data_IF_083236240877
#
_entry.id   IF_083236240877
#
_cell.length_a   1.000
_cell.length_b   1.000
_cell.length_c   1.000
_cell.angle_alpha   90.00
_cell.angle_beta   90.00
_cell.angle_gamma   90.00
#
_symmetry.space_group_name_H-M   'P 1'
#
loop_
_entity.id
_entity.type
_entity.pdbx_description
1 polymer ?
#
# COMPACT_ATOMS: atom_id res chain seq x y z
N UNK A 1 -30.79 -7.04 -10.68
CA UNK A 1 -30.80 -5.84 -10.01
C UNK A 1 -29.41 -5.95 -9.03
N UNK A 2 -28.63 -6.82 -8.84
CA UNK A 2 -27.42 -6.79 -7.51
C UNK A 2 -26.13 -7.04 -8.45
N UNK A 3 -26.09 -7.11 -9.49
CA UNK A 3 -24.75 -7.02 -10.16
C UNK A 3 -24.66 -5.39 -10.86
N UNK A 4 -25.56 -5.09 -11.12
CA UNK A 4 -25.29 -2.85 -11.59
C UNK A 4 -24.69 -2.35 -10.45
N UNK A 5 -25.32 -2.10 -8.96
CA UNK A 5 -24.88 -1.90 -8.11
C UNK A 5 -23.64 -1.85 -7.37
N UNK A 6 -23.06 -3.16 -7.28
CA UNK A 6 -21.45 -3.60 -7.01
C UNK A 6 -20.27 -3.27 -8.29
N UNK A 7 -21.09 -2.89 -9.66
CA UNK A 7 -20.04 -2.54 -10.86
C UNK A 7 -19.76 -0.69 -10.33
N UNK A 8 -20.98 0.43 -10.13
CA UNK A 8 -20.79 1.59 -9.44
C UNK A 8 -19.65 1.69 -8.62
N UNK A 9 -20.16 1.51 -7.12
CA UNK A 9 -19.27 1.72 -6.09
C UNK A 9 -17.30 1.18 -6.33
N UNK A 10 -16.84 0.44 -7.18
CA UNK A 10 -15.75 -0.23 -7.82
C UNK A 10 -15.16 0.54 -8.83
N UNK A 11 -16.08 1.50 -9.43
CA UNK A 11 -15.39 2.53 -10.73
C UNK A 11 -15.18 3.89 -9.77
N UNK A 12 -16.18 3.97 -8.67
CA UNK A 12 -15.99 5.40 -8.10
C UNK A 12 -14.36 5.21 -7.26
N UNK A 13 -14.00 4.40 -6.25
CA UNK A 13 -13.15 3.93 -5.66
C UNK A 13 -11.90 4.04 -6.79
N UNK A 14 -11.97 3.36 -8.07
CA UNK A 14 -11.12 3.40 -8.99
C UNK A 14 -10.37 4.76 -9.37
N UNK A 15 -11.61 5.25 -9.65
CA UNK A 15 -11.84 7.03 -10.11
C UNK A 15 -11.08 8.26 -9.27
N UNK A 16 -11.16 7.82 -7.54
CA UNK A 16 -10.56 8.79 -6.47
C UNK A 16 -9.26 7.97 -6.82
N UNK A 17 -9.11 6.98 -6.70
CA UNK A 17 -7.26 6.32 -6.60
C UNK A 17 -6.86 6.95 -7.51
N UNK A 18 -7.39 6.97 -8.99
CA UNK A 18 -6.41 7.39 -10.29
C UNK A 18 -6.22 9.27 -10.04
N UNK A 19 -7.71 9.28 -9.69
CA UNK A 19 -7.61 11.16 -9.33
C UNK A 19 -6.33 12.08 -8.61
N UNK A 20 -6.13 10.85 -7.73
CA UNK A 20 -5.05 11.66 -6.19
C UNK A 20 -4.04 10.71 -5.80
N UNK A 21 -2.81 11.51 -6.31
CA UNK A 21 -1.58 10.37 -5.85
C UNK A 21 -1.55 9.89 -5.19
N UNK A 22 -2.04 10.72 -3.57
CA UNK A 22 -1.65 10.26 -2.35
C UNK A 22 -3.24 9.91 -2.04
N UNK A 23 -3.97 9.17 -1.14
CA UNK A 23 -4.77 8.37 -0.25
C UNK A 23 -4.56 7.91 1.05
N UNK A 24 -5.60 8.11 1.46
CA UNK A 24 -5.29 7.81 3.16
C UNK A 24 -6.83 7.19 3.59
N UNK A 25 -6.69 5.67 4.09
CA UNK A 25 -7.79 4.96 4.52
C UNK A 25 -7.74 4.68 5.94
N UNK A 26 -8.48 4.61 6.63
CA UNK A 26 -9.01 4.74 7.78
C UNK A 26 -9.90 3.78 8.34
N UNK A 27 -9.23 2.48 8.88
CA UNK A 27 -10.48 1.66 9.87
C UNK A 27 -10.75 1.33 10.69
N UNK A 28 -11.26 0.69 11.83
CA UNK A 28 -11.08 0.17 12.79
C UNK A 28 -10.99 -0.93 12.90
N UNK A 29 -11.81 -2.19 12.25
CA UNK A 29 -11.70 -3.58 12.18
C UNK A 29 -10.60 -3.87 11.19
N UNK A 30 -9.55 -4.74 11.64
CA UNK A 30 -8.58 -5.26 10.69
C UNK A 30 -9.09 -6.06 9.75
N UNK A 31 -10.21 -6.84 10.16
CA UNK A 31 -10.64 -8.02 8.99
C UNK A 31 -11.35 -7.32 7.96
N UNK A 32 -12.05 -6.26 8.17
CA UNK A 32 -12.62 -5.47 7.02
C UNK A 32 -11.31 -4.57 6.18
N UNK A 33 -10.59 -4.15 6.96
CA UNK A 33 -9.52 -3.33 5.85
C UNK A 33 -8.75 -4.40 5.35
N UNK A 34 -8.59 -5.81 5.62
CA UNK A 34 -8.12 -6.59 4.69
C UNK A 34 -8.64 -6.81 3.87
N UNK A 35 -10.22 -7.17 3.72
CA UNK A 35 -11.24 -7.96 2.95
C UNK A 35 -11.11 -6.72 1.77
N UNK A 36 -11.03 -5.20 2.20
CA UNK A 36 -10.65 -4.08 1.32
C UNK A 36 -9.63 -4.36 0.57
N UNK A 37 -8.24 -4.44 1.08
CA UNK A 37 -7.27 -4.30 -0.11
C UNK A 37 -7.26 -5.74 -1.15
N UNK A 38 -8.15 -6.89 -0.40
CA UNK A 38 -7.74 -8.34 -1.29
C UNK A 38 -8.77 -7.56 -2.43
N UNK A 39 -10.25 -7.32 -2.02
CA UNK A 39 -10.61 -6.10 -3.54
C UNK A 39 -10.27 -4.94 -4.25
N UNK A 40 -9.29 -4.18 -3.49
CA UNK A 40 -8.75 -3.25 -3.99
C UNK A 40 -7.47 -3.90 -5.01
N UNK A 41 -6.92 -5.15 -4.70
CA UNK A 41 -6.06 -5.63 -5.54
C UNK A 41 -6.66 -6.10 -6.48
N UNK A 42 -7.93 -6.84 -6.50
CA UNK A 42 -8.35 -7.73 -7.88
C UNK A 42 -8.62 -6.27 -8.63
N UNK A 43 -9.22 -5.31 -8.28
CA UNK A 43 -10.05 -3.89 -9.11
C UNK A 43 -8.94 -3.36 -9.98
N UNK A 44 -7.83 -2.97 -9.71
CA UNK A 44 -6.81 -2.59 -10.15
C UNK A 44 -5.88 -3.18 -10.90
N UNK A 45 -5.92 -3.14 -12.09
CA UNK A 45 -5.14 -3.56 -13.30
C UNK A 45 -3.21 -3.07 -13.45
N UNK A 46 -2.88 -2.45 -11.97
CA UNK A 46 -1.86 -1.99 -12.27
C UNK A 46 -0.79 -3.00 -11.37
N UNK A 47 0.49 -2.84 -11.68
CA UNK A 47 1.35 -3.13 -10.92
C UNK A 47 1.31 -2.92 -9.08
N UNK A 48 1.34 -3.43 -8.25
CA UNK A 48 1.44 -3.73 -7.11
C UNK A 48 2.03 -3.35 -6.35
N UNK A 49 2.52 -2.98 -5.01
CA UNK A 49 3.65 -3.07 -3.96
C UNK A 49 3.42 -2.72 -2.58
N UNK A 50 3.36 -3.81 -2.25
CA UNK A 50 2.25 -3.63 -0.36
C UNK A 50 3.27 -3.72 0.26
N UNK A 51 3.51 -2.63 1.29
CA UNK A 51 4.58 -2.66 2.39
C UNK A 51 4.15 -3.13 3.76
N UNK A 52 4.14 -4.14 4.04
CA UNK A 52 3.02 -4.81 5.50
C UNK A 52 3.97 -4.58 6.43
N UNK A 53 3.71 -3.61 6.94
CA UNK A 53 4.64 -3.41 8.78
C UNK A 53 3.84 -3.86 9.78
N UNK A 54 2.62 -4.19 9.64
CA UNK A 54 1.46 -4.64 10.92
C UNK A 54 1.68 -6.27 10.78
N UNK A 55 2.26 -6.91 9.41
CA UNK A 55 2.21 -8.56 9.64
C UNK A 55 0.77 -9.24 8.96
N UNK A 56 -0.04 -8.14 9.07
CA UNK A 56 -1.59 -8.69 9.27
C UNK A 56 -2.14 -9.61 8.30
N UNK A 57 -1.70 -9.13 6.84
CA UNK A 57 -1.65 -9.18 5.18
C UNK A 57 -0.98 -10.34 5.19
N UNK A 58 0.23 -10.59 5.03
CA UNK A 58 1.19 -11.27 5.12
C UNK A 58 1.07 -12.62 5.54
N UNK A 59 0.52 -11.79 6.97
CA UNK A 59 0.42 -13.48 7.89
C UNK A 59 -0.90 -14.30 7.31
N UNK A 60 -2.12 -13.63 6.78
CA UNK A 60 -3.30 -14.52 6.37
C UNK A 60 -2.82 -14.99 4.90
N UNK A 61 -1.63 -14.08 3.71
CA UNK A 61 -1.43 -14.75 2.55
C UNK A 61 -0.44 -15.96 3.20
N UNK A 62 0.30 -15.93 3.85
CA UNK A 62 1.41 -17.19 4.55
C UNK A 62 0.25 -18.71 5.18
N UNK A 63 -0.35 -17.80 5.50
CA UNK A 63 -1.43 -18.95 6.22
C UNK A 63 -2.30 -20.03 4.82
N UNK A 64 -2.37 -19.25 4.07
CA UNK A 64 -2.84 -19.40 2.88
C UNK A 64 -4.54 -18.94 2.61
N UNK A 65 -5.03 -18.42 3.66
CA UNK A 65 -6.38 -18.02 4.16
C UNK A 65 -6.96 -17.33 2.69
N UNK A 66 -5.48 -16.60 2.05
CA UNK A 66 -5.74 -15.66 1.18
C UNK A 66 -4.48 -15.37 -0.15
N UNK A 67 -5.68 -15.84 -1.37
CA UNK A 67 -4.36 -16.17 -2.69
C UNK A 67 -3.22 -15.22 -2.33
N UNK A 68 -2.18 -15.16 -3.35
CA UNK A 68 -0.77 -14.46 -3.61
C UNK A 68 -1.44 -13.91 -4.70
N UNK A 69 -1.43 -12.84 -5.27
CA UNK A 69 -1.63 -12.26 -6.11
C UNK A 69 -0.94 -11.76 -7.90
N UNK A 70 -1.25 -12.40 -8.67
CA UNK A 70 0.23 -12.52 -9.50
C UNK A 70 1.09 -10.98 -9.74
N UNK A 71 0.34 -9.96 -9.39
CA UNK A 71 0.71 -8.39 -9.63
C UNK A 71 1.02 -7.91 -8.52
N UNK A 72 0.42 -8.51 -7.31
CA UNK A 72 1.40 -8.47 -5.76
C UNK A 72 2.37 -8.85 -5.58
N UNK A 73 3.77 -7.45 -5.55
CA UNK A 73 4.51 -7.50 -4.59
C UNK A 73 4.74 -7.14 -2.96
N UNK A 74 5.13 -8.26 -2.71
CA UNK A 74 4.59 -8.24 -0.93
C UNK A 74 5.69 -8.07 -0.33
N UNK A 75 6.11 -7.22 0.46
CA UNK A 75 7.44 -7.07 1.57
C UNK A 75 6.60 -6.47 2.79
N UNK A 76 7.76 -7.67 3.74
CA UNK A 76 7.76 -7.50 5.38
C UNK A 76 8.97 -6.22 5.82
N UNK A 77 8.42 -5.09 5.62
CA UNK A 77 9.90 -3.54 6.40
C UNK A 77 10.24 -4.47 7.48
N UNK A 78 11.62 -4.34 7.82
CA UNK A 78 12.05 -4.15 9.26
C UNK A 78 13.33 -3.18 9.06
N UNK A 79 13.91 -2.88 10.39
CA UNK A 79 14.50 -1.88 10.59
C UNK A 79 15.92 -2.33 9.83
N UNK A 80 16.28 -3.24 9.56
CA UNK A 80 17.42 -3.66 9.06
C UNK A 80 17.61 -3.84 7.52
N UNK A 81 16.31 -4.04 6.60
CA UNK A 81 16.41 -4.19 5.53
C UNK A 81 16.03 -2.72 4.56
N UNK A 82 15.09 -2.22 5.67
CA UNK A 82 14.40 -0.90 5.14
C UNK A 82 14.96 -0.23 4.42
N UNK A 83 16.23 0.50 4.54
CA UNK A 83 16.91 1.24 3.73
C UNK A 83 16.80 0.95 2.06
N UNK A 84 17.68 -0.61 2.20
CA UNK A 84 17.35 -1.04 0.76
C UNK A 84 16.51 -1.46 0.20
N UNK A 85 15.23 -1.85 0.83
CA UNK A 85 13.91 -1.82 0.10
C UNK A 85 13.56 -0.47 -0.44
N UNK A 86 13.52 0.79 0.64
CA UNK A 86 12.86 1.85 0.39
C UNK A 86 13.50 2.61 -1.02
N UNK A 87 14.62 2.07 -0.96
CA UNK A 87 15.30 2.49 -2.34
C UNK A 87 15.02 1.62 -3.62
N UNK A 88 14.81 0.58 -3.41
CA UNK A 88 14.24 -0.79 -4.03
C UNK A 88 13.18 0.24 -5.18
N UNK A 89 12.03 0.16 -3.85
CA UNK A 89 10.55 1.14 -4.34
C UNK A 89 10.60 1.99 -4.85
N UNK A 90 11.34 3.14 -4.28
CA UNK A 90 11.67 4.54 -5.40
C UNK A 90 11.94 4.44 -6.39
N UNK A 91 12.75 3.24 -6.60
CA UNK A 91 13.39 3.44 -8.33
C UNK A 91 12.50 2.42 -9.42
N UNK A 92 11.73 2.03 -8.97
CA UNK A 92 10.51 0.79 -8.73
C UNK A 92 9.31 1.79 -9.85
N UNK A 93 9.20 2.75 -8.58
CA UNK A 93 7.79 3.55 -8.29
C UNK A 93 8.48 4.59 -9.72
N UNK A 94 9.62 5.20 -10.02
CA UNK A 94 9.98 6.12 -10.50
C UNK A 94 10.35 5.50 -12.32
N UNK A 95 9.70 4.08 -12.21
CA UNK A 95 10.11 3.83 -13.85
C UNK A 95 8.59 3.32 -14.37
N UNK A 96 7.65 2.61 -13.19
CA UNK A 96 6.67 1.92 -13.38
C UNK A 96 5.55 2.70 -13.10
N UNK A 97 4.67 2.83 -13.91
CA UNK A 97 3.16 3.27 -13.47
C UNK A 97 2.71 1.89 -12.65
N UNK A 98 2.54 2.24 -10.97
CA UNK A 98 2.19 0.98 -9.58
C UNK A 98 1.38 1.95 -8.80
N UNK A 99 1.05 1.20 -8.21
CA UNK A 99 0.13 1.72 -6.76
C UNK A 99 1.23 1.19 -5.55
N UNK A 100 1.76 1.80 -4.94
CA UNK A 100 1.69 1.48 -3.29
C UNK A 100 0.94 1.42 -2.52
N UNK A 101 1.05 0.53 -1.54
CA UNK A 101 0.21 0.35 -0.55
C UNK A 101 1.47 -0.17 0.85
N UNK A 102 0.77 0.99 1.94
CA UNK A 102 1.88 1.31 3.30
C UNK A 102 0.70 1.05 3.90
N UNK A 103 1.08 -0.66 4.26
CA UNK A 103 0.14 -1.21 5.47
C UNK A 103 1.15 -1.24 6.81
N UNK A 104 0.49 -1.02 7.93
CA UNK A 104 0.19 -0.20 8.36
C UNK A 104 1.09 1.76 8.70
N UNK A 105 0.49 2.77 8.84
CA UNK A 105 1.35 3.99 9.06
C UNK A 105 1.66 3.81 10.56
N UNK A 106 0.72 3.10 11.46
CA UNK A 106 1.25 2.94 12.80
C UNK A 106 2.56 1.86 12.72
N UNK A 107 2.51 0.91 12.16
CA UNK A 107 3.87 0.01 11.61
C UNK A 107 4.75 0.24 11.38
N UNK A 108 4.83 1.30 10.47
CA UNK A 108 5.42 2.27 9.94
C UNK A 108 6.63 3.49 10.81
N UNK A 109 5.53 4.01 11.77
CA UNK A 109 6.35 4.45 12.50
C UNK A 109 7.27 3.93 13.99
N UNK A 110 6.52 2.75 14.21
CA UNK A 110 6.93 1.72 14.98
C UNK A 110 8.07 1.19 14.17
N UNK A 111 8.81 1.40 13.01
CA UNK A 111 10.23 0.60 12.95
C UNK A 111 11.54 2.01 13.31
N UNK A 112 10.64 3.65 13.20
CA UNK A 112 11.72 4.32 13.72
C UNK A 112 11.27 4.88 15.44
N UNK A 113 10.97 4.26 16.21
CA UNK A 113 10.33 4.52 17.64
C UNK A 113 11.82 4.83 17.95
N UNK A 114 13.26 4.69 18.28
CA UNK A 114 14.16 4.82 18.99
C UNK A 114 14.55 6.07 18.36
N UNK A 115 13.83 6.75 16.96
CA UNK A 115 14.70 8.52 16.78
C UNK A 115 13.53 9.32 17.57
N UNK A 116 13.90 10.22 18.24
CA UNK A 116 12.77 11.19 18.62
C UNK A 116 11.85 11.81 17.82
N UNK A 117 13.03 12.05 16.59
CA UNK A 117 11.87 12.72 15.26
C UNK A 117 11.39 12.10 14.12
N UNK A 118 10.95 11.02 14.70
CA UNK A 118 9.83 10.09 14.10
C UNK A 118 9.03 10.26 13.16
N UNK A 119 8.03 11.08 13.87
CA UNK A 119 7.49 12.04 12.56
C UNK A 119 7.56 13.28 11.47
N UNK A 120 8.79 13.51 11.83
CA UNK A 120 9.75 14.28 10.38
C UNK A 120 9.84 13.07 9.54
N UNK A 121 11.06 11.98 10.32
CA UNK A 121 11.80 11.02 9.13
C UNK A 121 9.97 10.24 8.48
N UNK A 122 9.13 10.16 8.86
CA UNK A 122 8.25 9.07 8.14
C UNK A 122 7.55 9.92 7.23
N UNK A 123 7.04 11.38 7.66
CA UNK A 123 6.40 12.17 6.76
C UNK A 123 7.42 12.88 5.36
N UNK A 124 8.75 12.45 6.07
CA UNK A 124 9.52 13.01 4.52
C UNK A 124 9.65 11.84 3.54
N UNK A 125 9.29 10.29 3.99
CA UNK A 125 9.63 8.96 3.26
C UNK A 125 7.96 9.21 2.25
N UNK A 126 6.98 9.34 2.98
CA UNK A 126 5.63 9.41 2.38
C UNK A 126 5.54 10.83 1.39
N UNK A 127 6.03 12.05 1.58
CA UNK A 127 6.30 12.77 0.56
C UNK A 127 7.02 12.90 -0.55
N UNK A 128 8.53 11.97 -0.34
CA UNK A 128 9.65 11.12 -1.44
C UNK A 128 8.31 10.57 -2.38
N UNK A 129 8.23 9.74 -1.81
CA UNK A 129 7.03 8.60 -2.02
C UNK A 129 6.13 9.30 -3.21
N UNK A 130 5.49 9.89 -2.97
CA UNK A 130 4.21 10.89 -3.35
C UNK A 130 4.84 11.70 -4.44
N UNK A 131 6.03 12.77 -4.10
CA UNK A 131 6.43 13.19 -5.43
C UNK A 131 7.00 12.43 -6.63
N UNK A 132 7.96 11.05 -6.02
CA UNK A 132 8.06 10.42 -7.50
C UNK A 132 6.82 9.79 -8.45
N UNK A 133 5.88 9.07 -7.41
CA UNK A 133 5.01 8.71 -7.84
C UNK A 133 3.84 9.85 -8.66
N UNK A 134 3.68 10.99 -8.48
CA UNK A 134 3.55 11.63 -9.61
C UNK A 134 4.50 12.16 -10.69
N UNK A 135 5.54 12.05 -10.58
CA UNK A 135 6.29 12.07 -11.68
C UNK A 135 5.88 11.05 -12.84
N UNK A 136 5.73 10.32 -12.47
CA UNK A 136 5.13 8.77 -13.18
C UNK A 136 3.96 8.48 -13.30
N UNK A 137 2.68 9.40 -13.16
CA UNK A 137 1.56 9.41 -13.23
C UNK A 137 0.74 8.14 -12.54
N UNK A 138 1.65 7.75 -11.38
CA UNK A 138 1.57 6.91 -10.37
C UNK A 138 0.26 7.01 -9.90
#
# INVERSE_FOLDING_TARGET
MRDSEKKTYSDDVKITLEQNVLNSIIYSDPYVKTVFFIKLIDWLDLPIIYLDFDLLYSGYVTAKIIPKHDKLELFQPTRDNWSDLFRSVCNYISKHRSVLILDSLNGFFSLFNDKKDVGMFVNSYIMLIAAIAKMTNS
#
